data_IF_860757017236
#
_entry.id   IF_860757017236
#
_cell.length_a   1.000
_cell.length_b   1.000
_cell.length_c   1.000
_cell.angle_alpha   90.00
_cell.angle_beta   90.00
_cell.angle_gamma   90.00
#
_symmetry.space_group_name_H-M   'P 1'
#
loop_
_entity.id
_entity.type
_entity.pdbx_description
1 polymer ?
#
# COMPACT_ATOMS: atom_id res chain seq x y z
N UNK A 1 -4.35 3.27 -22.46
CA UNK A 1 -3.99 2.21 -23.54
C UNK A 1 -2.92 1.46 -22.60
N UNK A 2 -3.19 -0.04 -22.80
CA UNK A 2 -2.24 -0.46 -21.84
C UNK A 2 -1.13 -0.97 -22.71
N UNK A 3 0.40 -1.38 -22.15
CA UNK A 3 1.44 -1.09 -22.65
C UNK A 3 1.58 -2.76 -22.86
N UNK A 4 1.85 -3.20 -24.23
CA UNK A 4 1.58 -4.30 -24.74
C UNK A 4 2.51 -5.61 -24.55
N UNK A 5 3.82 -4.92 -24.26
CA UNK A 5 4.74 -5.79 -23.80
C UNK A 5 5.92 -4.93 -22.64
N UNK A 6 5.38 -4.60 -21.67
CA UNK A 6 6.07 -4.42 -21.01
C UNK A 6 7.63 -4.34 -20.42
N UNK A 7 7.78 -5.87 -20.34
CA UNK A 7 9.13 -5.88 -19.95
C UNK A 7 10.25 -5.85 -21.21
N UNK A 8 10.15 -5.59 -22.21
CA UNK A 8 10.74 -5.16 -23.17
C UNK A 8 11.95 -3.64 -22.56
N UNK A 9 12.86 -4.12 -22.94
CA UNK A 9 13.85 -2.74 -22.18
C UNK A 9 13.98 -1.66 -22.93
N UNK A 10 13.14 -0.81 -22.39
CA UNK A 10 13.31 0.80 -22.41
C UNK A 10 14.72 1.66 -22.49
N UNK A 11 14.75 2.00 -24.42
CA UNK A 11 16.24 2.49 -24.08
C UNK A 11 16.09 4.10 -23.49
N UNK A 12 15.25 4.69 -23.50
CA UNK A 12 14.98 6.42 -23.14
C UNK A 12 14.17 6.44 -21.68
N UNK A 13 13.54 5.89 -20.68
CA UNK A 13 13.33 5.75 -19.29
C UNK A 13 12.60 7.18 -19.14
N UNK A 14 10.86 7.39 -18.79
CA UNK A 14 10.80 8.57 -18.40
C UNK A 14 11.59 8.96 -17.32
N UNK A 15 12.11 10.06 -17.00
CA UNK A 15 12.81 10.46 -15.70
C UNK A 15 12.09 10.87 -15.04
N UNK A 16 12.09 10.43 -13.59
CA UNK A 16 11.31 11.07 -12.51
C UNK A 16 11.29 12.40 -12.52
N UNK A 17 9.98 13.18 -12.36
CA UNK A 17 10.21 14.54 -11.83
C UNK A 17 11.35 15.41 -10.89
N UNK A 18 12.17 16.13 -11.02
CA UNK A 18 13.02 16.94 -9.98
C UNK A 18 11.78 17.58 -9.00
N UNK A 19 10.83 17.86 -9.73
CA UNK A 19 9.72 18.12 -8.55
C UNK A 19 8.08 17.53 -8.87
N UNK A 20 7.61 16.86 -7.94
CA UNK A 20 6.09 16.29 -8.22
C UNK A 20 5.22 16.27 -7.07
N UNK A 21 4.16 16.75 -6.85
CA UNK A 21 2.96 16.45 -5.39
C UNK A 21 2.18 15.14 -6.27
N UNK A 22 1.42 14.68 -5.08
CA UNK A 22 0.55 13.29 -5.33
C UNK A 22 -0.67 14.13 -6.48
N UNK A 23 -0.97 15.29 -6.60
CA UNK A 23 -2.21 16.28 -7.18
C UNK A 23 -1.15 15.98 -8.78
N UNK A 24 -0.20 16.05 -9.02
CA UNK A 24 0.57 15.71 -10.14
C UNK A 24 0.56 14.41 -11.11
N UNK A 25 0.66 13.83 -10.43
CA UNK A 25 0.63 12.12 -10.44
C UNK A 25 -0.76 11.52 -10.81
N UNK A 26 -1.55 12.32 -9.93
CA UNK A 26 -2.84 11.86 -10.07
C UNK A 26 -3.68 12.75 -11.79
N UNK A 27 -3.29 13.79 -11.98
CA UNK A 27 -3.81 14.10 -12.83
C UNK A 27 -2.92 13.78 -13.97
N UNK A 28 -1.57 13.21 -13.99
CA UNK A 28 -0.97 12.67 -14.73
C UNK A 28 -1.60 11.52 -16.07
N UNK A 29 -1.65 11.53 -17.35
CA UNK A 29 -2.19 10.41 -18.24
C UNK A 29 -2.01 9.20 -17.93
N UNK A 30 -2.80 8.12 -17.89
CA UNK A 30 -2.69 6.95 -17.89
C UNK A 30 -1.29 6.33 -18.23
N UNK A 31 -1.02 6.36 -19.76
CA UNK A 31 -0.07 5.76 -20.43
C UNK A 31 1.38 6.36 -20.15
N UNK A 32 1.18 7.53 -19.45
CA UNK A 32 2.78 8.26 -18.69
C UNK A 32 2.97 7.85 -17.66
N UNK A 33 1.93 7.58 -16.48
CA UNK A 33 2.06 7.05 -15.07
C UNK A 33 2.87 5.34 -15.81
N UNK A 34 1.33 5.16 -16.67
CA UNK A 34 2.25 3.77 -16.57
C UNK A 34 3.60 3.41 -17.14
N UNK A 35 4.17 4.43 -18.33
CA UNK A 35 5.76 4.25 -18.45
C UNK A 35 6.60 4.50 -17.34
N UNK A 36 5.86 5.74 -16.75
CA UNK A 36 6.97 6.16 -15.28
C UNK A 36 6.73 5.04 -14.33
N UNK A 37 5.92 4.12 -14.12
CA UNK A 37 5.97 3.07 -12.69
C UNK A 37 7.09 1.90 -13.86
N UNK A 38 6.46 1.73 -14.77
CA UNK A 38 7.34 0.56 -15.42
C UNK A 38 8.92 0.85 -15.33
N UNK A 39 9.61 2.32 -15.70
CA UNK A 39 10.88 2.51 -15.54
C UNK A 39 11.54 2.57 -14.65
N UNK A 40 10.65 2.94 -13.35
CA UNK A 40 11.20 2.82 -12.06
C UNK A 40 10.98 1.49 -11.20
N UNK A 41 10.45 0.23 -11.68
CA UNK A 41 10.35 -0.32 -10.97
C UNK A 41 11.45 -0.94 -9.78
N UNK A 42 12.51 -0.45 -10.21
CA UNK A 42 14.10 -0.83 -9.70
C UNK A 42 14.61 0.77 -9.45
N UNK A 43 15.46 1.05 -8.63
CA UNK A 43 16.43 2.02 -8.54
C UNK A 43 17.41 1.76 -10.08
N UNK A 44 17.41 2.90 -11.11
CA UNK A 44 18.30 2.79 -12.35
C UNK A 44 19.38 3.62 -12.25
N UNK A 45 19.27 5.22 -11.47
CA UNK A 45 20.12 5.79 -10.81
C UNK A 45 20.56 5.44 -9.35
N UNK A 46 21.69 4.72 -9.37
CA UNK A 46 22.43 4.53 -8.02
C UNK A 46 23.52 5.74 -7.00
N UNK A 47 23.24 6.97 -7.98
CA UNK A 47 23.68 8.17 -7.40
C UNK A 47 22.45 8.41 -5.72
N UNK A 48 23.23 9.26 -5.22
CA UNK A 48 22.50 9.43 -3.88
C UNK A 48 20.93 10.17 -3.91
N UNK A 49 20.92 11.20 -5.84
CA UNK A 49 19.96 11.56 -5.45
C UNK A 49 19.27 11.20 -6.21
N UNK A 50 19.15 10.24 -7.28
CA UNK A 50 18.58 9.01 -8.09
C UNK A 50 18.19 8.27 -7.17
N UNK A 51 18.35 7.69 -6.41
CA UNK A 51 17.70 6.94 -4.94
C UNK A 51 17.11 7.33 -4.36
N UNK A 52 17.12 8.37 -4.06
CA UNK A 52 16.23 9.71 -3.33
C UNK A 52 15.40 10.50 -3.92
N UNK A 53 15.46 10.16 -5.36
CA UNK A 53 13.89 10.83 -6.03
C UNK A 53 13.21 9.39 -6.07
N UNK A 54 13.71 8.20 -6.41
CA UNK A 54 13.19 6.86 -6.45
C UNK A 54 12.72 6.47 -5.09
N UNK A 55 13.15 6.90 -3.86
CA UNK A 55 12.76 6.25 -2.80
C UNK A 55 11.47 7.61 -2.53
N UNK A 56 11.25 8.33 -2.78
CA UNK A 56 10.57 9.60 -2.60
C UNK A 56 9.24 9.45 -3.40
N UNK A 57 9.09 9.02 -4.52
CA UNK A 57 8.23 8.47 -5.89
C UNK A 57 7.01 7.58 -5.46
N UNK A 58 8.17 6.14 -4.51
CA UNK A 58 7.68 4.97 -3.95
C UNK A 58 6.90 5.49 -2.81
N UNK A 59 7.64 6.42 -1.86
CA UNK A 59 6.60 6.75 -0.94
C UNK A 59 5.59 7.76 -0.98
N UNK A 60 5.27 8.40 -2.19
CA UNK A 60 3.92 9.14 -2.46
C UNK A 60 3.29 8.28 -2.91
N UNK A 61 3.43 7.31 -4.17
CA UNK A 61 2.18 6.23 -3.98
C UNK A 61 1.69 5.56 -3.15
N UNK A 62 2.73 4.83 -2.20
CA UNK A 62 2.48 4.49 -0.78
C UNK A 62 1.29 5.32 -0.03
N UNK A 63 1.70 6.45 0.15
CA UNK A 63 1.21 7.11 1.33
C UNK A 63 -0.80 7.84 0.82
N UNK A 64 -0.52 7.91 -0.64
CA UNK A 64 -1.65 8.21 -0.99
C UNK A 64 -2.68 7.09 -1.56
N UNK A 65 -4.27 6.73 -0.77
CA UNK A 65 -5.53 5.99 -1.20
C UNK A 65 -4.86 5.68 -2.94
N UNK A 66 -5.77 6.86 -3.35
CA UNK A 66 -5.53 6.76 -5.38
C UNK A 66 -4.45 6.53 -5.80
N UNK A 67 -3.38 7.31 -5.60
CA UNK A 67 -2.26 6.83 -6.03
C UNK A 67 -1.52 5.27 -5.77
N UNK A 68 -2.12 4.61 -4.92
CA UNK A 68 -2.04 2.92 -4.24
C UNK A 68 -2.51 2.21 -5.37
N UNK A 69 -3.98 2.44 -5.40
CA UNK A 69 -5.08 1.81 -6.25
C UNK A 69 -4.38 1.90 -7.71
N UNK A 70 -4.19 3.34 -7.96
CA UNK A 70 -3.92 3.01 -9.21
C UNK A 70 -2.64 2.61 -9.81
N UNK A 71 -1.63 2.27 -8.93
CA UNK A 71 -0.15 1.62 -8.82
C UNK A 71 -0.72 -0.22 -8.81
N UNK A 72 -1.67 -0.06 -8.18
CA UNK A 72 -1.70 -1.94 -8.06
C UNK A 72 -2.48 -2.16 -9.27
N UNK A 73 -3.71 -1.33 -10.08
CA UNK A 73 -4.53 -1.62 -11.45
C UNK A 73 -2.99 -1.51 -12.54
N UNK A 74 -2.16 -0.94 -12.40
CA UNK A 74 -1.20 -0.52 -13.32
C UNK A 74 -0.45 -1.92 -13.47
N UNK A 75 0.20 -2.16 -12.33
CA UNK A 75 1.07 -3.22 -11.94
C UNK A 75 0.51 -5.00 -12.29
N UNK A 76 -1.17 -4.52 -12.04
CA UNK A 76 -1.75 -6.08 -12.10
C UNK A 76 -2.06 -5.67 -14.00
N UNK A 77 -2.31 -4.49 -14.81
CA UNK A 77 -1.81 -5.21 -16.00
C UNK A 77 -0.45 -5.19 -16.71
N UNK A 78 0.36 -4.88 -16.23
CA UNK A 78 1.46 -5.46 -16.55
C UNK A 78 1.79 -6.87 -16.14
N UNK A 79 1.52 -7.46 -15.61
CA UNK A 79 1.18 -8.93 -15.16
C UNK A 79 0.80 -9.51 -15.51
N UNK A 80 -0.77 -9.58 -16.09
CA UNK A 80 -1.49 -10.15 -16.79
C UNK A 80 -0.54 -9.93 -18.21
N UNK A 81 -0.56 -8.78 -18.66
CA UNK A 81 0.22 -9.21 -19.89
C UNK A 81 1.72 -9.96 -19.97
N UNK A 82 2.10 -9.68 -19.19
CA UNK A 82 3.43 -10.61 -19.24
C UNK A 82 3.32 -11.74 -18.64
N UNK A 83 2.32 -12.35 -17.84
CA UNK A 83 2.36 -13.85 -17.26
C UNK A 83 1.47 -14.32 -18.60
N UNK A 84 0.75 -13.62 -19.60
CA UNK A 84 -0.23 -14.26 -20.55
C UNK A 84 1.02 -14.50 -21.79
N UNK A 85 1.81 -13.60 -21.59
CA UNK A 85 3.04 -13.92 -22.56
C UNK A 85 3.83 -15.21 -22.69
N UNK A 86 4.18 -15.38 -21.22
CA UNK A 86 4.89 -15.98 -20.41
C UNK A 86 4.20 -17.74 -21.06
N UNK A 87 2.85 -17.81 -20.59
CA UNK A 87 2.01 -18.70 -20.59
C UNK A 87 1.97 -19.52 -22.34
N UNK A 88 1.79 -18.31 -23.04
CA UNK A 88 1.45 -18.91 -24.71
C UNK A 88 3.02 -19.42 -25.32
N UNK A 89 4.10 -19.54 -24.49
CA UNK A 89 5.43 -19.82 -24.86
C UNK A 89 5.76 -19.30 -26.01
N UNK A 90 5.47 -18.25 -26.35
CA UNK A 90 5.50 -17.35 -27.45
C UNK A 90 7.21 -16.81 -27.94
N UNK A 91 7.37 -16.71 -26.48
CA UNK A 91 8.43 -15.89 -26.23
C UNK A 91 9.86 -16.09 -26.40
N UNK A 92 10.85 -15.90 -27.03
CA UNK A 92 12.25 -16.65 -27.47
C UNK A 92 13.42 -16.80 -26.09
N UNK A 93 14.04 -16.76 -25.52
CA UNK A 93 15.19 -16.85 -24.35
C UNK A 93 15.40 -15.84 -23.88
N UNK A 94 15.60 -14.87 -24.49
CA UNK A 94 16.21 -13.11 -23.94
C UNK A 94 14.68 -12.72 -23.36
N UNK A 95 13.79 -13.17 -24.46
CA UNK A 95 12.65 -12.13 -24.17
C UNK A 95 11.80 -12.67 -22.53
N UNK A 96 11.85 -14.47 -22.72
CA UNK A 96 11.41 -15.20 -21.19
C UNK A 96 12.19 -14.88 -20.33
N UNK A 97 13.53 -14.84 -20.36
CA UNK A 97 14.02 -14.03 -19.09
C UNK A 97 13.73 -12.79 -18.79
N UNK A 98 13.72 -11.93 -19.38
CA UNK A 98 13.11 -10.60 -19.30
C UNK A 98 11.86 -10.67 -18.78
N UNK A 99 10.90 -11.15 -19.21
CA UNK A 99 9.73 -11.04 -19.16
C UNK A 99 9.48 -11.78 -17.53
N UNK A 100 9.87 -13.25 -17.25
CA UNK A 100 10.31 -13.84 -15.70
C UNK A 100 10.78 -12.47 -14.88
N UNK A 101 11.95 -11.39 -15.19
CA UNK A 101 12.37 -11.13 -13.88
C UNK A 101 11.46 -9.80 -14.32
N UNK A 102 10.65 -9.44 -15.45
CA UNK A 102 9.89 -7.66 -14.97
C UNK A 102 8.87 -8.33 -14.23
N UNK A 103 8.14 -9.73 -14.11
CA UNK A 103 7.12 -9.96 -13.71
C UNK A 103 7.67 -9.98 -12.08
N UNK A 104 8.54 -10.93 -11.96
CA UNK A 104 9.22 -10.36 -10.40
C UNK A 104 9.00 -9.37 -9.95
N UNK A 105 9.90 -8.10 -10.46
CA UNK A 105 10.00 -7.07 -10.32
C UNK A 105 8.78 -6.19 -10.16
N UNK A 106 7.34 -6.55 -10.73
CA UNK A 106 6.09 -6.11 -10.22
C UNK A 106 5.96 -6.48 -8.99
N UNK A 107 6.10 -7.81 -8.65
CA UNK A 107 5.38 -8.44 -7.88
C UNK A 107 6.62 -7.23 -6.15
N UNK A 108 7.59 -7.34 -7.09
CA UNK A 108 8.17 -6.48 -5.21
C UNK A 108 7.73 -5.79 -5.33
N UNK A 109 7.24 -4.69 -6.43
CA UNK A 109 6.91 -3.58 -6.14
C UNK A 109 5.77 -3.45 -6.10
N UNK A 110 5.05 -4.31 -6.17
CA UNK A 110 3.34 -4.67 -5.39
C UNK A 110 3.59 -4.88 -3.47
N UNK A 111 4.16 -5.69 -3.18
CA UNK A 111 4.78 -5.61 -1.80
C UNK A 111 5.50 -4.17 -1.33
N UNK A 112 6.43 -3.23 -2.10
CA UNK A 112 7.08 -2.46 -1.86
C UNK A 112 5.71 -1.07 -1.40
N UNK A 113 4.57 -1.10 -1.91
CA UNK A 113 3.42 -0.44 -2.19
C UNK A 113 2.64 -1.03 -0.62
N UNK A 114 2.24 -2.50 -0.34
CA UNK A 114 1.78 -2.94 0.76
C UNK A 114 2.74 -2.90 2.12
N UNK A 115 3.63 -2.59 1.99
CA UNK A 115 4.90 -2.79 3.09
C UNK A 115 4.67 -1.27 3.63
N UNK A 116 4.19 -1.64 5.05
CA UNK A 116 3.23 -0.43 6.32
C UNK A 116 4.04 0.50 6.09
N UNK A 117 3.03 1.91 5.91
CA UNK A 117 3.62 3.06 6.56
C UNK A 117 4.43 3.02 7.56
N UNK A 118 5.63 3.62 7.98
CA UNK A 118 6.08 3.93 9.67
C UNK A 118 4.94 4.70 9.83
N UNK A 119 4.15 4.26 11.25
CA UNK A 119 3.39 4.71 12.07
C UNK A 119 2.03 5.05 11.19
N UNK A 120 1.13 4.09 10.96
CA UNK A 120 -0.67 4.67 11.05
C UNK A 120 -1.72 4.31 12.34
N UNK A 121 -2.79 4.74 12.01
CA UNK A 121 -3.39 5.06 13.06
C UNK A 121 -3.85 3.71 13.71
N UNK A 122 -3.27 2.59 13.58
CA UNK A 122 -3.01 1.32 14.06
C UNK A 122 -2.15 0.69 14.52
N UNK A 123 -0.91 1.05 14.62
CA UNK A 123 0.54 0.63 14.68
C UNK A 123 0.98 0.45 16.61
N UNK A 124 -0.38 0.35 16.75
CA UNK A 124 -0.44 0.40 18.35
C UNK A 124 -1.38 -1.22 18.31
N UNK A 125 -1.88 -1.81 17.83
CA UNK A 125 -2.77 -3.33 17.99
C UNK A 125 -1.95 -4.29 17.41
N UNK A 126 -0.75 -4.27 17.05
CA UNK A 126 -0.19 -5.66 16.87
C UNK A 126 -0.97 -6.24 15.68
N UNK A 127 -1.20 -8.06 16.01
CA UNK A 127 -1.61 -8.79 15.05
C UNK A 127 -2.94 -8.45 14.17
N UNK A 128 -3.63 -7.05 14.89
CA UNK A 128 -4.59 -6.49 14.11
C UNK A 128 -4.26 -5.88 13.11
N UNK A 129 -2.68 -5.77 12.51
CA UNK A 129 -2.01 -5.32 11.26
C UNK A 129 -1.99 -6.48 10.72
N UNK A 130 -2.42 -8.10 10.71
CA UNK A 130 -2.05 -8.54 9.68
C UNK A 130 -3.72 -9.19 9.06
N UNK A 131 -4.69 -8.49 8.99
CA UNK A 131 -6.11 -8.18 8.27
C UNK A 131 -5.51 -7.31 6.80
N UNK A 132 -6.11 -7.93 6.38
CA UNK A 132 -6.43 -7.26 5.03
C UNK A 132 -7.02 -6.04 4.88
N UNK A 133 -6.55 -4.70 3.81
CA UNK A 133 -7.09 -3.16 3.82
C UNK A 133 -8.23 -2.97 4.07
N UNK A 134 -9.62 -4.06 3.44
CA UNK A 134 -10.41 -3.78 3.89
C UNK A 134 -11.14 -4.13 5.68
N UNK A 135 -10.37 -4.99 5.95
CA UNK A 135 -11.11 -5.54 7.13
C UNK A 135 -10.48 -4.48 8.47
N UNK A 136 -9.19 -4.08 8.28
CA UNK A 136 -9.03 -3.43 9.27
C UNK A 136 -9.50 -2.02 9.35
N UNK A 137 -9.92 -1.25 7.84
CA UNK A 137 -10.64 -0.10 8.21
C UNK A 137 -12.41 -0.51 8.73
N UNK A 138 -13.17 -1.56 8.52
CA UNK A 138 -13.67 -1.82 9.45
C UNK A 138 -13.61 -2.22 11.15
N UNK A 139 -12.80 -2.91 11.24
CA UNK A 139 -11.88 -3.27 12.68
C UNK A 139 -11.58 -1.96 13.41
N UNK A 140 -10.98 -0.81 12.68
CA UNK A 140 -10.60 0.86 12.80
C UNK A 140 -11.95 1.08 13.51
N UNK A 141 -12.98 1.43 12.45
CA UNK A 141 -14.58 2.34 12.57
C UNK A 141 -15.19 1.27 13.74
N UNK A 142 -14.69 0.18 14.28
CA UNK A 142 -15.76 -0.87 15.29
C UNK A 142 -14.90 -0.31 16.49
N UNK A 143 -13.38 -0.73 16.49
CA UNK A 143 -12.48 -0.59 17.54
C UNK A 143 -13.13 1.06 17.97
N UNK A 144 -13.19 2.03 17.70
CA UNK A 144 -13.56 3.65 17.36
C UNK A 144 -15.23 3.75 18.07
N UNK A 145 -15.71 3.43 17.73
CA UNK A 145 -17.20 3.67 17.97
C UNK A 145 -17.20 2.47 19.57
N UNK A 146 -17.00 1.68 19.51
CA UNK A 146 -16.89 1.53 20.74
C UNK A 146 -15.72 1.98 21.72
N UNK A 147 -14.67 2.30 21.92
CA UNK A 147 -13.93 3.60 22.60
C UNK A 147 -14.86 4.51 23.09
N UNK A 148 -15.46 4.84 21.69
CA UNK A 148 -16.58 6.42 21.77
C UNK A 148 -17.72 5.74 22.90
N UNK A 149 -18.17 4.66 22.96
CA UNK A 149 -19.45 4.06 23.42
C UNK A 149 -18.48 3.83 24.64
N UNK A 150 -17.70 3.36 25.04
CA UNK A 150 -17.05 3.06 26.70
C UNK A 150 -16.66 4.40 27.21
N UNK A 151 -16.45 5.46 26.96
CA UNK A 151 -16.05 6.65 27.50
C UNK A 151 -17.13 7.76 27.79
N UNK A 152 -18.27 6.72 27.06
CA UNK A 152 -19.84 7.69 27.55
C UNK A 152 -20.48 7.10 28.50
N UNK A 153 -20.19 5.67 28.82
CA UNK A 153 -20.08 4.91 29.84
C UNK A 153 -20.00 5.25 31.21
N UNK A 154 -18.17 5.04 30.98
CA UNK A 154 -17.79 5.26 32.12
C UNK A 154 -17.94 6.78 32.73
N UNK A 155 -18.37 7.98 31.77
CA UNK A 155 -18.64 9.06 32.64
C UNK A 155 -19.85 8.81 33.43
N UNK A 156 -20.87 7.93 33.18
CA UNK A 156 -21.81 7.59 34.23
C UNK A 156 -22.06 6.11 34.61
N UNK A 157 -21.11 5.78 35.80
CA UNK A 157 -21.13 4.49 35.96
C UNK A 157 -22.76 3.76 36.35
N UNK A 158 -23.46 4.22 36.63
CA UNK A 158 -24.98 3.71 36.99
C UNK A 158 -25.40 2.99 35.62
N UNK A 159 -24.75 3.69 34.51
CA UNK A 159 -25.63 3.21 33.60
C UNK A 159 -24.54 2.20 32.70
N UNK A 160 -23.34 1.49 33.16
CA UNK A 160 -22.31 0.52 32.31
C UNK A 160 -23.35 -1.01 32.36
N UNK A 161 -24.05 -1.51 31.58
CA UNK A 161 -24.56 -2.74 31.55
C UNK A 161 -23.61 -3.75 31.58
N UNK A 162 -23.91 -5.41 32.39
CA UNK A 162 -23.02 -6.21 32.18
C UNK A 162 -22.71 -6.64 30.55
N UNK A 163 -23.51 -6.31 29.51
CA UNK A 163 -23.69 -6.57 28.70
C UNK A 163 -21.70 -6.01 27.82
N UNK A 164 -21.66 -4.56 28.77
CA UNK A 164 -20.59 -3.86 28.22
C UNK A 164 -18.93 -4.71 28.89
N UNK A 165 -19.70 -4.97 29.79
CA UNK A 165 -18.22 -5.52 30.66
C UNK A 165 -17.54 -6.63 30.08
N UNK A 166 -18.52 -7.52 29.22
CA UNK A 166 -18.18 -9.06 28.76
C UNK A 166 -17.79 -8.42 27.51
N UNK A 167 -18.05 -7.04 26.92
CA UNK A 167 -17.71 -6.99 25.48
C UNK A 167 -15.98 -6.24 25.86
N UNK A 168 -16.07 -5.47 26.68
CA UNK A 168 -14.72 -5.63 27.03
C UNK A 168 -13.49 -6.30 27.30
N UNK A 169 -14.07 -7.71 27.59
CA UNK A 169 -13.08 -8.75 28.47
C UNK A 169 -12.98 -9.33 27.32
N UNK A 170 -14.03 -9.75 26.18
CA UNK A 170 -13.47 -10.21 24.89
C UNK A 170 -12.39 -9.54 24.07
N UNK A 171 -12.54 -7.78 23.67
CA UNK A 171 -11.88 -7.24 23.71
C UNK A 171 -10.34 -6.95 23.71
N UNK A 172 -10.10 -7.33 24.87
CA UNK A 172 -8.61 -7.89 26.06
C UNK A 172 -8.03 -9.01 25.56
N UNK A 173 -8.99 -9.86 25.47
CA UNK A 173 -8.76 -11.45 25.40
C UNK A 173 -8.39 -11.52 23.32
N UNK A 174 -8.39 -10.65 22.62
CA UNK A 174 -8.24 -10.44 21.42
C UNK A 174 -7.14 -9.23 21.19
N UNK A 175 -6.52 -8.95 22.39
CA UNK A 175 -5.34 -7.88 21.63
C UNK A 175 -6.33 -6.90 21.31
N UNK A 176 -7.15 -6.43 21.78
CA UNK A 176 -8.12 -4.94 20.54
C UNK A 176 -8.74 -3.98 21.61
N UNK A 177 -8.07 -4.46 23.16
CA UNK A 177 -8.69 -3.38 24.12
C UNK A 177 -8.01 -2.14 24.25
N UNK A 178 -9.07 -0.84 23.44
CA UNK A 178 -8.12 0.43 23.50
C UNK A 178 -7.57 1.23 25.01
N UNK A 179 -7.65 0.24 25.70
CA UNK A 179 -7.33 1.06 26.88
C UNK A 179 -6.15 0.92 27.42
N UNK A 180 -5.35 -0.41 26.98
CA UNK A 180 -3.95 -0.88 26.75
C UNK A 180 -3.39 0.17 25.90
N UNK A 181 -3.42 0.96 25.63
CA UNK A 181 -1.92 1.52 24.76
C UNK A 181 -2.20 2.96 24.89
N UNK A 182 -0.98 3.95 25.44
CA UNK A 182 -1.62 5.57 25.82
C UNK A 182 -1.31 6.14 24.31
N UNK A 183 -2.71 6.74 24.56
CA UNK A 183 -3.44 7.60 23.13
C UNK A 183 -2.14 9.12 22.83
N UNK A 184 -2.18 9.28 21.61
CA UNK A 184 -1.19 10.72 21.16
C UNK A 184 -1.13 11.73 21.73
N UNK A 185 -2.55 12.21 22.90
CA UNK A 185 -2.78 13.49 23.33
C UNK A 185 -2.06 13.84 24.58
N UNK A 186 -0.90 12.88 24.86
CA UNK A 186 -0.22 13.16 26.28
C UNK A 186 1.38 13.27 25.79
N UNK A 187 1.48 14.67 24.38
CA UNK A 187 2.85 15.19 24.32
C UNK A 187 2.66 16.69 23.66
#
# INVERSE_FOLDING_TARGET
MPIDRPWTRVRNPVPIPARFSAADLKAMPDLQFAELLRSHLVPRDLSRDGRAAWDRLWNTLRLDADLSDRAYDTLEEFLDATEGALDRGELVDEQLKRATKFAEQCRQSWKRIDRDPPAGPLAWAGKAGDFQPSARRVIATLVSAIASHRSTITADPARAPEADTRLWEVLRKVNLDPSDYPSADDS
#
